data_IF_601467378248
#
_entry.id   IF_601467378248
#
_cell.length_a   1.000
_cell.length_b   1.000
_cell.length_c   1.000
_cell.angle_alpha   90.00
_cell.angle_beta   90.00
_cell.angle_gamma   90.00
#
_symmetry.space_group_name_H-M   'P 1'
#
loop_
_entity.id
_entity.type
_entity.pdbx_description
1 polymer ?
#
# COMPACT_ATOMS: atom_id res chain seq x y z
N UNK A 1 -20.91 -8.36 -1.62
CA UNK A 1 -20.01 -7.56 -1.62
C UNK A 1 -20.79 -6.30 -0.59
N UNK A 2 -21.53 -6.64 0.47
CA UNK A 2 -21.89 -5.92 1.39
C UNK A 2 -21.57 -6.08 2.79
N UNK A 3 -20.46 -6.84 3.07
CA UNK A 3 -19.73 -7.46 4.45
C UNK A 3 -18.42 -6.77 4.63
N UNK A 4 -17.89 -6.57 3.62
CA UNK A 4 -16.38 -5.42 4.34
C UNK A 4 -16.78 -4.14 4.49
N UNK A 5 -16.16 -3.61 5.71
CA UNK A 5 -16.34 -2.60 6.16
C UNK A 5 -15.68 -1.06 4.99
N UNK A 6 -16.82 -0.48 4.33
CA UNK A 6 -16.58 0.27 3.51
C UNK A 6 -15.55 1.80 3.99
N UNK A 7 -14.14 1.14 4.10
CA UNK A 7 -13.43 2.55 4.39
C UNK A 7 -14.10 3.48 4.11
N UNK A 8 -13.49 4.73 4.59
CA UNK A 8 -14.50 5.96 4.34
C UNK A 8 -14.08 6.74 3.22
N UNK A 9 -14.15 6.53 2.51
CA UNK A 9 -13.65 7.30 1.40
C UNK A 9 -14.08 8.80 0.68
N UNK A 10 -13.88 9.72 0.61
CA UNK A 10 -14.14 11.29 0.18
C UNK A 10 -13.46 12.27 -0.56
N UNK A 11 -13.47 12.04 -1.72
CA UNK A 11 -12.27 12.89 -2.96
C UNK A 11 -13.10 14.23 -3.42
N UNK A 12 -13.81 15.02 -2.22
CA UNK A 12 -14.76 16.21 -2.76
C UNK A 12 -14.78 16.25 -4.30
N UNK A 13 -15.43 15.32 -5.12
CA UNK A 13 -15.37 15.29 -6.58
C UNK A 13 -16.42 16.59 -6.88
N UNK A 14 -17.22 16.82 -6.16
CA UNK A 14 -18.63 17.77 -6.22
C UNK A 14 -17.88 19.31 -6.09
N UNK A 15 -17.16 19.26 -5.16
CA UNK A 15 -16.20 20.75 -4.96
C UNK A 15 -15.37 21.02 -6.05
N UNK A 16 -14.54 19.96 -6.82
CA UNK A 16 -13.74 20.50 -7.69
C UNK A 16 -14.53 20.73 -8.70
N UNK A 17 -15.22 19.78 -9.60
CA UNK A 17 -16.29 20.33 -10.22
C UNK A 17 -16.70 22.06 -9.98
N UNK A 18 -17.17 22.50 -8.66
CA UNK A 18 -17.98 23.96 -8.68
C UNK A 18 -16.53 24.67 -8.31
N UNK A 19 -15.57 24.45 -8.03
CA UNK A 19 -14.50 25.26 -7.64
C UNK A 19 -14.07 25.49 -9.06
N UNK A 20 -13.89 24.67 -10.43
CA UNK A 20 -13.59 24.66 -11.34
C UNK A 20 -14.22 25.94 -12.50
N UNK A 21 -15.42 25.54 -12.34
CA UNK A 21 -16.92 26.54 -12.58
C UNK A 21 -16.70 27.57 -12.03
N UNK A 22 -16.55 28.19 -10.89
CA UNK A 22 -16.05 29.44 -10.37
C UNK A 22 -15.13 30.38 -10.92
N UNK A 23 -14.03 29.63 -10.96
CA UNK A 23 -12.59 30.29 -12.18
C UNK A 23 -12.48 30.46 -13.04
N UNK A 24 -13.64 29.53 -14.04
CA UNK A 24 -14.05 30.01 -14.97
C UNK A 24 -14.61 31.85 -15.49
N UNK A 25 -15.75 32.01 -13.97
CA UNK A 25 -15.98 33.68 -14.13
C UNK A 25 -15.26 34.45 -12.79
N UNK A 26 -14.07 33.73 -12.59
CA UNK A 26 -13.23 34.35 -11.75
C UNK A 26 -12.20 35.52 -12.19
N UNK A 27 -12.12 35.92 -13.15
CA UNK A 27 -11.01 37.11 -13.87
C UNK A 27 -11.73 38.31 -14.87
N UNK A 28 -12.94 38.20 -14.29
CA UNK A 28 -14.04 39.47 -15.08
C UNK A 28 -13.69 40.37 -14.47
N UNK A 29 -13.73 41.64 -15.64
CA UNK A 29 -13.61 42.98 -14.32
C UNK A 29 -14.85 43.91 -15.44
N UNK A 30 -15.15 44.92 -14.70
CA UNK A 30 -15.68 45.88 -15.75
C UNK A 30 -15.74 47.09 -14.71
N UNK A 31 -15.92 48.14 -16.04
CA UNK A 31 -14.84 49.56 -15.99
C UNK A 31 -15.86 50.32 -15.00
N UNK A 32 -15.31 51.50 -14.22
CA UNK A 32 -16.00 52.20 -13.49
C UNK A 32 -15.88 53.63 -14.20
N UNK A 33 -14.77 54.05 -14.33
CA UNK A 33 -14.34 55.33 -14.66
C UNK A 33 -13.11 55.74 -15.70
N UNK A 34 -12.53 56.72 -15.99
CA UNK A 34 -11.45 56.94 -16.56
C UNK A 34 -10.43 57.50 -16.15
N UNK A 35 -8.98 57.16 -16.00
CA UNK A 35 -8.20 57.75 -15.80
C UNK A 35 -7.64 59.01 -16.20
N UNK A 36 -7.04 60.21 -16.07
CA UNK A 36 -6.36 61.09 -16.36
C UNK A 36 -5.55 61.03 -17.49
N UNK A 37 -5.78 59.85 -18.06
CA UNK A 37 -4.66 59.38 -18.99
C UNK A 37 -6.09 58.66 -20.15
N UNK A 38 -6.91 58.76 -20.09
CA UNK A 38 -8.07 58.14 -21.05
C UNK A 38 -8.41 56.76 -20.80
N UNK A 39 -7.59 55.98 -19.77
CA UNK A 39 -7.54 54.23 -19.89
C UNK A 39 -8.48 54.53 -18.89
N UNK A 40 -9.35 53.30 -18.58
CA UNK A 40 -10.51 52.99 -18.02
C UNK A 40 -9.97 52.22 -16.59
N UNK A 41 -10.21 52.34 -15.44
CA UNK A 41 -10.27 51.95 -13.84
C UNK A 41 -11.16 50.79 -14.10
N UNK A 42 -10.14 49.76 -13.84
CA UNK A 42 -11.02 48.29 -14.57
C UNK A 42 -10.68 47.45 -12.63
N UNK A 43 -12.12 47.24 -12.40
CA UNK A 43 -12.52 46.19 -10.95
C UNK A 43 -13.02 45.28 -11.09
N UNK A 44 -12.31 43.93 -10.59
CA UNK A 44 -12.62 42.55 -10.72
C UNK A 44 -13.53 42.43 -9.63
N UNK A 45 -14.51 41.47 -10.81
CA UNK A 45 -16.07 41.31 -9.93
C UNK A 45 -15.88 40.23 -8.82
N UNK A 46 -16.11 39.71 -7.61
CA UNK A 46 -16.07 38.95 -6.95
C UNK A 46 -17.02 37.94 -7.43
N UNK A 47 -16.64 37.09 -7.51
CA UNK A 47 -17.23 35.42 -7.33
C UNK A 47 -17.32 34.56 -6.07
N UNK A 48 -18.41 34.19 -5.60
CA UNK A 48 -18.44 33.30 -4.36
C UNK A 48 -19.57 32.44 -4.54
N UNK A 49 -19.13 31.08 -4.16
CA UNK A 49 -19.97 29.73 -4.10
C UNK A 49 -20.98 30.27 -3.19
N UNK A 50 -22.31 30.32 -3.74
CA UNK A 50 -23.43 30.49 -2.88
C UNK A 50 -23.84 28.94 -2.11
N UNK A 51 -22.92 28.54 -0.88
CA UNK A 51 -23.64 27.93 -0.20
C UNK A 51 -23.75 28.65 1.40
N UNK A 52 -25.13 28.97 1.21
CA UNK A 52 -25.54 30.09 2.09
C UNK A 52 -27.08 29.36 2.63
N UNK A 53 -27.09 28.50 3.41
CA UNK A 53 -28.66 28.37 4.25
C UNK A 53 -29.61 29.78 4.52
N UNK A 54 -30.29 29.68 4.25
CA UNK A 54 -31.52 31.18 4.51
C UNK A 54 -30.63 31.92 5.81
N UNK A 55 -30.62 30.98 6.78
CA UNK A 55 -30.68 30.82 7.93
C UNK A 55 -29.35 31.89 8.06
N UNK A 56 -28.10 31.63 7.64
CA UNK A 56 -26.80 32.24 7.85
C UNK A 56 -26.95 33.54 7.11
N UNK A 57 -27.68 33.64 6.12
CA UNK A 57 -28.02 34.96 5.73
C UNK A 57 -28.99 36.42 6.22
N UNK A 58 -29.69 35.99 6.80
CA UNK A 58 -30.16 36.38 7.90
C UNK A 58 -29.57 36.73 9.07
N UNK A 59 -28.37 35.93 9.22
CA UNK A 59 -27.58 36.61 10.70
C UNK A 59 -26.74 37.26 10.08
N UNK A 60 -25.83 37.32 9.03
CA UNK A 60 -25.11 38.16 8.09
C UNK A 60 -25.93 39.27 7.96
N UNK A 61 -26.95 39.71 7.77
CA UNK A 61 -27.84 41.04 7.42
C UNK A 61 -28.31 41.27 9.38
N UNK A 62 -27.78 40.52 10.08
CA UNK A 62 -28.13 41.51 11.66
C UNK A 62 -29.87 42.00 11.66
N UNK A 63 -30.65 41.57 11.31
CA UNK A 63 -31.94 41.53 11.52
C UNK A 63 -32.31 43.24 10.84
N UNK A 64 -31.33 43.55 9.77
CA UNK A 64 -31.56 45.11 9.36
C UNK A 64 -31.72 44.77 7.50
N UNK A 65 -33.34 45.66 7.06
CA UNK A 65 -33.19 45.68 5.66
C UNK A 65 -32.74 46.38 5.43
N UNK A 66 -31.49 47.50 6.04
CA UNK A 66 -30.69 49.17 5.02
C UNK A 66 -29.58 48.09 5.24
N UNK A 67 -29.08 47.06 5.41
CA UNK A 67 -27.71 46.59 5.06
C UNK A 67 -27.62 46.51 3.13
N UNK A 68 -27.19 47.42 2.44
CA UNK A 68 -26.97 47.35 0.71
C UNK A 68 -25.66 45.87 0.96
N UNK A 69 -26.69 45.43 -0.35
CA UNK A 69 -25.51 44.18 -0.76
C UNK A 69 -24.36 44.79 -1.47
N UNK A 70 -23.33 44.24 -1.40
CA UNK A 70 -21.50 44.77 -2.20
C UNK A 70 -22.54 44.13 -3.33
N UNK A 71 -22.68 44.79 -4.12
CA UNK A 71 -22.75 44.59 -6.03
C UNK A 71 -21.47 45.68 -6.36
N UNK A 72 -21.16 45.06 -7.77
CA UNK A 72 -21.40 43.89 -7.88
C UNK A 72 -20.69 42.75 -7.50
N UNK A 73 -21.51 41.56 -7.83
CA UNK A 73 -21.20 39.91 -7.13
C UNK A 73 -21.47 39.03 -8.28
N UNK A 74 -21.00 37.69 -8.52
CA UNK A 74 -21.19 36.65 -9.43
C UNK A 74 -21.56 35.59 -8.19
N UNK A 75 -22.70 35.03 -7.82
CA UNK A 75 -22.92 33.74 -7.16
C UNK A 75 -22.99 32.61 -7.95
N UNK A 76 -22.17 31.70 -7.98
CA UNK A 76 -22.53 30.35 -7.99
C UNK A 76 -23.11 29.03 -7.55
N UNK A 77 -24.90 28.73 -8.00
CA UNK A 77 -25.20 28.22 -6.64
C UNK A 77 -25.22 26.86 -7.57
N UNK A 78 -25.39 25.32 -7.22
CA UNK A 78 -25.62 24.63 -7.54
C UNK A 78 -26.94 24.21 -6.95
N UNK A 79 -27.78 24.05 -8.21
CA UNK A 79 -29.65 23.42 -8.52
C UNK A 79 -30.63 22.31 -8.08
N UNK A 80 -29.38 21.74 -8.94
CA UNK A 80 -29.87 19.86 -8.77
C UNK A 80 -28.81 19.38 -9.02
N UNK A 81 -28.48 17.58 -9.44
CA UNK A 81 -27.49 16.75 -9.32
C UNK A 81 -28.54 15.24 -10.27
N UNK A 82 -28.56 15.62 -11.17
CA UNK A 82 -29.55 14.79 -11.98
C UNK A 82 -28.56 13.61 -12.23
N UNK A 83 -29.67 12.11 -12.13
CA UNK A 83 -28.86 10.83 -12.88
C UNK A 83 -28.82 11.32 -13.96
N UNK A 84 -27.98 10.80 -14.90
CA UNK A 84 -27.92 10.39 -16.69
C UNK A 84 -28.03 9.52 -17.10
N UNK A 85 -29.23 8.63 -17.33
CA UNK A 85 -29.33 7.47 -17.74
C UNK A 85 -28.91 6.58 -19.08
N UNK A 86 -28.83 7.98 -20.14
CA UNK A 86 -28.73 8.06 -21.23
C UNK A 86 -27.17 7.66 -21.42
N UNK A 87 -26.04 8.27 -20.44
CA UNK A 87 -24.59 8.00 -20.47
C UNK A 87 -24.29 6.39 -19.71
N UNK A 88 -25.43 5.90 -19.15
CA UNK A 88 -24.93 4.47 -18.28
C UNK A 88 -24.30 3.98 -19.13
N UNK A 89 -23.39 3.52 -18.67
CA UNK A 89 -22.57 2.04 -19.37
C UNK A 89 -22.53 0.51 -18.10
N UNK A 90 -22.11 -0.19 -18.71
CA UNK A 90 -21.96 -1.29 -17.87
C UNK A 90 -21.47 -1.08 -16.29
N UNK A 91 -22.41 -1.19 -15.18
CA UNK A 91 -21.80 -1.16 -13.92
C UNK A 91 -20.72 -1.49 -13.59
N UNK A 92 -20.80 -3.19 -13.63
CA UNK A 92 -19.52 -3.63 -13.25
C UNK A 92 -18.28 -3.94 -14.28
N UNK A 93 -18.20 -2.81 -15.22
CA UNK A 93 -17.20 -2.79 -15.71
C UNK A 93 -15.47 -2.66 -15.12
N UNK A 94 -14.48 -2.95 -15.09
CA UNK A 94 -13.49 -2.96 -14.72
C UNK A 94 -12.84 -2.98 -15.65
N UNK A 95 -12.19 -1.26 -15.69
CA UNK A 95 -11.02 -0.86 -16.96
C UNK A 95 -9.72 -0.98 -16.49
N UNK A 96 -8.80 -2.26 -17.09
CA UNK A 96 -7.51 -2.04 -16.67
C UNK A 96 -6.61 -1.61 -17.61
N UNK A 97 -5.52 -0.66 -17.28
CA UNK A 97 -4.92 -0.07 -18.10
C UNK A 97 -3.47 -0.56 -17.60
N UNK A 98 -2.25 -0.92 -18.21
CA UNK A 98 -1.32 -1.41 -18.02
C UNK A 98 -0.13 -0.19 -18.91
N UNK A 99 0.67 0.59 -17.83
CA UNK A 99 1.25 1.25 -17.52
C UNK A 99 3.10 1.04 -17.09
N UNK A 100 3.46 1.50 -18.18
CA UNK A 100 5.01 0.77 -18.07
C UNK A 100 5.28 2.72 -18.01
N UNK A 101 6.54 2.90 -16.82
CA UNK A 101 7.31 3.97 -16.21
C UNK A 101 8.62 3.40 -17.12
N UNK A 102 9.67 4.88 -16.90
CA UNK A 102 10.95 4.59 -17.55
C UNK A 102 11.74 4.37 -16.50
N UNK A 103 12.90 3.35 -16.62
CA UNK A 103 13.54 3.57 -15.34
C UNK A 103 14.77 4.43 -15.19
N UNK A 104 13.66 4.77 -13.54
CA UNK A 104 14.68 6.03 -12.93
C UNK A 104 15.35 6.02 -12.12
N UNK A 105 16.99 6.44 -12.31
CA UNK A 105 17.96 6.13 -11.91
C UNK A 105 18.45 7.11 -10.86
N UNK A 106 18.10 6.73 -9.22
CA UNK A 106 18.08 7.24 -8.06
C UNK A 106 19.12 8.34 -7.62
N UNK A 107 20.39 7.85 -8.16
CA UNK A 107 21.75 8.36 -8.48
C UNK A 107 22.00 9.41 -9.20
N UNK A 108 21.75 9.37 -9.97
CA UNK A 108 21.95 10.60 -11.68
C UNK A 108 20.70 11.20 -11.44
N UNK A 109 19.30 10.90 -10.94
CA UNK A 109 18.15 11.74 -11.42
C UNK A 109 17.66 11.85 -12.69
N UNK A 110 18.32 10.94 -13.68
CA UNK A 110 17.76 11.05 -14.86
C UNK A 110 17.01 9.70 -15.27
N UNK A 111 15.99 9.63 -16.61
CA UNK A 111 14.84 8.95 -17.15
C UNK A 111 16.02 8.15 -17.91
N UNK A 112 16.27 6.78 -17.53
CA UNK A 112 17.10 5.44 -18.58
C UNK A 112 15.99 5.39 -19.64
N UNK A 113 16.43 4.76 -20.78
CA UNK A 113 16.01 4.39 -21.74
C UNK A 113 15.39 3.00 -21.81
N UNK A 114 15.55 2.04 -20.54
CA UNK A 114 15.02 0.87 -20.30
C UNK A 114 13.51 1.10 -19.94
N UNK A 115 12.58 0.09 -19.79
CA UNK A 115 11.25 -0.01 -19.27
C UNK A 115 11.62 -0.42 -17.60
N UNK A 116 11.44 0.48 -16.75
CA UNK A 116 11.07 0.47 -14.96
C UNK A 116 10.08 -0.15 -14.83
N UNK A 117 9.68 0.07 -13.72
CA UNK A 117 7.81 -0.20 -12.77
C UNK A 117 7.34 -0.36 -14.07
N UNK A 118 6.65 -1.52 -14.04
CA UNK A 118 5.42 -1.64 -15.09
C UNK A 118 3.91 -1.91 -13.59
N UNK A 119 3.04 -1.00 -13.66
CA UNK A 119 1.89 -0.76 -12.84
C UNK A 119 0.47 -1.24 -14.54
N UNK A 120 -0.42 -1.93 -13.30
CA UNK A 120 -1.78 -2.13 -13.64
C UNK A 120 -2.57 -1.09 -13.03
N UNK A 121 -3.24 -0.19 -13.58
CA UNK A 121 -3.99 0.71 -13.29
C UNK A 121 -5.54 0.32 -13.38
N UNK A 122 -6.70 -0.46 -11.98
CA UNK A 122 -8.02 -1.06 -12.41
C UNK A 122 -8.37 0.56 -12.18
N UNK A 123 -9.76 0.95 -13.10
CA UNK A 123 -10.56 2.06 -12.47
C UNK A 123 -11.84 1.17 -13.05
N UNK A 124 -13.05 1.84 -11.32
CA UNK A 124 -14.02 1.07 -11.90
C UNK A 124 -14.79 1.81 -13.14
N UNK A 125 -16.19 2.04 -13.68
CA UNK A 125 -16.70 3.07 -14.32
C UNK A 125 -17.48 3.89 -13.15
N UNK A 126 -17.14 5.03 -13.91
CA UNK A 126 -18.06 5.64 -12.84
C UNK A 126 -19.39 6.33 -13.79
N UNK A 127 -20.05 6.99 -12.49
CA UNK A 127 -21.42 6.71 -12.57
C UNK A 127 -21.82 8.49 -13.01
N UNK A 128 -22.34 8.15 -14.37
CA UNK A 128 -22.85 9.96 -15.01
C UNK A 128 -23.83 10.45 -13.92
N UNK A 129 -23.59 11.73 -13.74
CA UNK A 129 -24.36 12.84 -13.55
C UNK A 129 -24.98 14.29 -14.62
N UNK A 130 -25.62 14.75 -14.00
CA UNK A 130 -25.87 16.14 -14.81
C UNK A 130 -25.57 17.44 -13.86
N UNK A 131 -25.24 18.07 -13.82
CA UNK A 131 -24.98 19.10 -12.25
C UNK A 131 -25.57 20.36 -13.37
N UNK A 132 -26.93 20.75 -12.71
CA UNK A 132 -27.33 21.87 -13.42
C UNK A 132 -26.78 23.33 -12.18
N UNK A 133 -26.30 24.16 -12.53
CA UNK A 133 -25.67 25.37 -12.04
C UNK A 133 -26.67 26.85 -12.21
N UNK A 134 -27.06 27.27 -11.03
CA UNK A 134 -27.38 28.76 -11.59
C UNK A 134 -25.73 29.86 -11.13
N UNK A 135 -25.99 30.47 -12.26
CA UNK A 135 -25.15 31.47 -12.11
C UNK A 135 -26.30 33.04 -11.58
N UNK A 136 -26.03 33.83 -10.54
CA UNK A 136 -26.43 34.72 -10.41
C UNK A 136 -25.50 35.88 -10.77
N UNK A 137 -25.59 36.94 -11.49
CA UNK A 137 -25.17 38.26 -11.38
C UNK A 137 -26.10 39.43 -11.08
N UNK A 138 -25.17 40.03 -10.20
CA UNK A 138 -25.66 41.33 -9.28
C UNK A 138 -25.03 42.79 -9.91
N UNK A 139 -25.86 43.03 -10.18
CA UNK A 139 -25.31 44.85 -10.47
C UNK A 139 -26.19 46.12 -9.53
N UNK A 140 -25.60 46.95 -9.75
CA UNK A 140 -26.02 48.32 -9.38
C UNK A 140 -26.69 48.95 -10.69
N UNK A 141 -26.57 49.01 -11.57
CA UNK A 141 -26.62 49.41 -13.23
C UNK A 141 -27.12 48.23 -14.36
N UNK A 142 -27.22 48.59 -15.27
CA UNK A 142 -27.40 47.72 -16.25
C UNK A 142 -26.25 48.01 -17.05
N UNK A 143 -25.37 49.13 -17.06
CA UNK A 143 -24.27 49.31 -17.86
C UNK A 143 -23.30 48.32 -17.02
N UNK A 144 -23.25 48.39 -16.04
CA UNK A 144 -22.48 47.36 -15.53
C UNK A 144 -22.30 45.93 -15.66
N UNK A 145 -24.24 45.73 -15.66
CA UNK A 145 -24.31 44.49 -15.84
C UNK A 145 -23.91 43.69 -17.14
N UNK A 146 -23.86 44.75 -18.21
CA UNK A 146 -24.31 44.66 -19.69
C UNK A 146 -22.41 44.46 -19.96
N UNK A 147 -21.64 45.10 -19.19
CA UNK A 147 -20.12 45.07 -19.75
C UNK A 147 -19.62 43.70 -18.89
N UNK A 148 -20.40 43.62 -17.87
CA UNK A 148 -19.85 42.28 -17.51
C UNK A 148 -20.68 40.74 -18.42
N UNK A 149 -22.15 40.91 -18.30
CA UNK A 149 -22.79 39.60 -19.41
C UNK A 149 -21.90 39.55 -20.93
N UNK A 150 -21.70 40.91 -21.70
CA UNK A 150 -20.98 40.42 -22.91
C UNK A 150 -19.76 39.73 -23.01
N UNK A 151 -18.84 39.83 -21.94
CA UNK A 151 -17.31 39.51 -21.44
C UNK A 151 -17.89 37.89 -21.32
N UNK A 152 -18.92 37.37 -20.86
CA UNK A 152 -19.43 36.17 -20.52
C UNK A 152 -19.83 35.37 -21.26
N UNK A 153 -21.22 35.99 -22.62
CA UNK A 153 -22.01 35.71 -23.34
C UNK A 153 -20.60 34.93 -24.63
N UNK A 154 -19.91 35.07 -24.89
CA UNK A 154 -18.62 35.58 -26.00
C UNK A 154 -18.32 34.13 -25.68
N UNK A 155 -17.65 33.93 -24.09
CA UNK A 155 -16.91 32.43 -24.15
C UNK A 155 -18.31 31.50 -24.33
N UNK A 156 -19.35 31.72 -24.52
CA UNK A 156 -20.34 30.19 -24.39
C UNK A 156 -20.82 30.30 -26.03
N UNK A 157 -20.21 29.02 -26.68
CA UNK A 157 -21.39 28.99 -27.85
C UNK A 157 -21.48 27.80 -28.57
N UNK A 158 -22.58 27.39 -28.07
CA UNK A 158 -23.45 27.27 -26.46
C UNK A 158 -22.38 26.66 -25.71
N UNK A 159 -21.53 25.87 -25.46
CA UNK A 159 -20.61 25.11 -24.45
C UNK A 159 -18.87 25.65 -24.47
N UNK A 160 -18.49 25.38 -23.19
CA UNK A 160 -16.89 25.57 -23.15
C UNK A 160 -16.51 23.83 -22.42
N UNK A 161 -15.67 23.23 -23.38
CA UNK A 161 -14.88 22.45 -22.71
C UNK A 161 -13.71 22.95 -21.59
N UNK A 162 -13.89 21.98 -20.76
CA UNK A 162 -12.72 22.40 -19.56
C UNK A 162 -12.43 21.11 -19.25
N UNK A 163 -10.80 21.04 -19.03
CA UNK A 163 -9.85 20.25 -18.14
C UNK A 163 -9.69 20.12 -17.36
N UNK A 164 -10.22 19.24 -16.25
CA UNK A 164 -10.15 19.03 -14.92
C UNK A 164 -8.91 18.56 -14.43
N UNK A 165 -8.08 17.74 -15.23
CA UNK A 165 -7.00 17.23 -14.49
C UNK A 165 -6.16 16.85 -15.41
N UNK A 166 -5.00 16.80 -15.17
CA UNK A 166 -4.00 16.40 -16.03
C UNK A 166 -3.00 15.18 -16.59
N UNK A 167 -3.86 14.21 -15.25
CA UNK A 167 -4.06 13.32 -15.32
C UNK A 167 -4.41 12.36 -16.49
N UNK A 168 -3.40 11.74 -17.53
CA UNK A 168 -4.18 10.98 -18.55
C UNK A 168 -4.92 9.77 -18.38
N UNK A 169 -4.70 9.22 -17.27
CA UNK A 169 -5.32 8.24 -17.08
C UNK A 169 -7.15 8.24 -15.81
N UNK A 170 -7.36 9.44 -16.19
CA UNK A 170 -8.58 10.16 -15.50
C UNK A 170 -9.36 10.44 -16.51
N UNK A 171 -9.88 10.04 -16.72
CA UNK A 171 -11.36 9.83 -17.91
C UNK A 171 -12.57 10.36 -17.32
N UNK A 172 -12.26 11.19 -16.36
CA UNK A 172 -13.37 11.96 -15.60
C UNK A 172 -12.77 13.77 -16.03
N UNK A 173 -11.81 13.45 -16.86
CA UNK A 173 -11.01 14.82 -17.35
C UNK A 173 -11.42 15.65 -17.88
N UNK A 174 -12.40 15.28 -18.58
CA UNK A 174 -12.84 16.08 -19.66
C UNK A 174 -14.77 16.27 -19.62
N UNK A 175 -14.89 18.14 -19.29
CA UNK A 175 -16.44 18.09 -18.93
C UNK A 175 -16.92 19.16 -19.77
N UNK A 176 -17.68 19.53 -20.18
CA UNK A 176 -18.13 20.70 -21.00
C UNK A 176 -19.88 21.08 -20.14
N UNK A 177 -19.42 22.82 -20.07
CA UNK A 177 -20.59 23.61 -19.59
C UNK A 177 -21.17 24.28 -20.68
N UNK A 178 -22.55 23.75 -20.69
CA UNK A 178 -23.20 24.41 -21.28
C UNK A 178 -24.29 25.20 -20.78
N UNK A 179 -24.48 26.67 -21.69
CA UNK A 179 -25.39 27.87 -20.67
C UNK A 179 -26.62 27.08 -22.13
N UNK A 180 -27.72 27.19 -20.82
CA UNK A 180 -29.21 26.50 -21.42
C UNK A 180 -30.15 27.88 -21.65
N UNK A 181 -29.99 28.68 -20.60
CA UNK A 181 -31.23 30.15 -20.21
C UNK A 181 -30.18 30.96 -19.76
N UNK A 182 -30.65 31.79 -20.40
CA UNK A 182 -30.41 33.84 -19.58
C UNK A 182 -31.93 34.56 -19.21
N UNK A 183 -31.93 34.08 -17.94
CA UNK A 183 -32.68 35.44 -17.26
C UNK A 183 -32.13 36.80 -17.76
N UNK A 184 -32.12 37.69 -18.50
CA UNK A 184 -31.60 38.72 -18.29
C UNK A 184 -32.30 40.05 -17.30
N UNK A 185 -33.37 40.22 -17.06
CA UNK A 185 -34.16 40.86 -16.11
C UNK A 185 -35.01 40.33 -15.26
N UNK A 186 -35.16 39.94 -13.89
CA UNK A 186 -35.96 39.66 -12.94
C UNK A 186 -37.05 40.90 -12.69
N UNK A 187 -36.47 42.07 -13.28
CA UNK A 187 -37.60 43.45 -12.93
C UNK A 187 -38.31 43.29 -13.71
N UNK A 188 -39.83 43.22 -13.22
CA UNK A 188 -40.89 43.97 -13.50
C UNK A 188 -40.89 45.32 -13.91
N UNK A 189 -41.40 45.95 -15.18
CA UNK A 189 -41.33 47.24 -15.96
C UNK A 189 -41.86 48.03 -14.68
N UNK A 190 -40.66 49.06 -14.64
CA UNK A 190 -41.45 49.82 -13.01
C UNK A 190 -42.55 50.67 -13.50
N UNK A 191 -43.32 50.91 -12.91
CA UNK A 191 -44.41 52.14 -12.37
C UNK A 191 -43.89 52.79 -11.21
N UNK A 192 -42.80 53.78 -11.24
CA UNK A 192 -42.32 53.86 -9.55
C UNK A 192 -40.57 54.40 -9.74
N UNK A 193 -40.59 54.85 -8.80
CA UNK A 193 -39.62 55.78 -8.73
C UNK A 193 -38.13 55.31 -7.43
N UNK A 194 -38.16 53.75 -7.63
CA UNK A 194 -37.29 53.12 -6.57
C UNK A 194 -35.98 52.36 -7.10
N UNK A 195 -34.63 52.58 -7.28
CA UNK A 195 -33.84 52.15 -8.06
C UNK A 195 -33.43 50.59 -7.57
N UNK A 196 -34.19 49.74 -7.52
CA UNK A 196 -33.64 48.10 -7.64
C UNK A 196 -32.60 47.55 -8.45
N UNK A 197 -31.62 46.86 -7.30
CA UNK A 197 -30.96 46.12 -7.85
C UNK A 197 -30.80 45.30 -9.13
N UNK A 198 -30.53 45.31 -9.76
CA UNK A 198 -30.48 44.26 -11.11
C UNK A 198 -29.96 42.75 -10.94
N UNK A 199 -30.76 41.93 -11.41
CA UNK A 199 -30.38 40.40 -11.55
C UNK A 199 -30.62 39.65 -12.88
N UNK A 200 -29.64 39.25 -13.00
CA UNK A 200 -29.54 38.52 -14.65
C UNK A 200 -28.91 36.66 -13.84
N UNK A 201 -29.39 35.65 -14.22
CA UNK A 201 -29.61 34.38 -14.28
C UNK A 201 -29.63 33.93 -15.30
N UNK A 202 -28.17 33.37 -14.83
CA UNK A 202 -27.91 32.06 -15.89
C UNK A 202 -28.12 30.70 -15.78
N UNK A 203 -28.66 29.93 -16.55
CA UNK A 203 -28.56 28.52 -16.00
C UNK A 203 -27.74 27.41 -16.89
N UNK A 204 -26.67 27.02 -16.21
CA UNK A 204 -25.63 25.74 -16.69
C UNK A 204 -25.91 24.27 -16.58
N UNK A 205 -25.40 23.52 -17.66
CA UNK A 205 -25.51 21.83 -17.32
C UNK A 205 -24.48 21.69 -17.39
N UNK A 206 -23.85 20.75 -16.71
CA UNK A 206 -22.43 19.91 -16.59
C UNK A 206 -22.59 18.67 -16.39
N UNK A 207 -22.15 17.75 -17.48
CA UNK A 207 -22.19 16.38 -17.12
C UNK A 207 -21.32 16.17 -16.20
N UNK A 208 -21.08 15.40 -15.02
CA UNK A 208 -19.82 14.91 -14.46
C UNK A 208 -20.10 13.72 -13.85
N UNK A 209 -18.96 13.05 -13.52
CA UNK A 209 -18.84 11.72 -13.53
C UNK A 209 -18.28 11.43 -11.99
N UNK A 210 -19.08 10.76 -11.18
CA UNK A 210 -18.45 10.13 -9.87
C UNK A 210 -17.93 8.60 -10.27
N UNK A 211 -16.09 8.52 -9.92
CA UNK A 211 -16.00 7.33 -9.44
C UNK A 211 -15.52 6.97 -7.97
N UNK A 212 -15.42 5.68 -8.18
CA UNK A 212 -14.82 5.34 -6.63
C UNK A 212 -13.00 5.29 -6.95
N UNK A 213 -12.07 5.18 -6.01
CA UNK A 213 -10.70 5.08 -5.87
C UNK A 213 -10.22 4.21 -6.81
N UNK A 214 -9.47 4.66 -7.76
CA UNK A 214 -8.51 3.27 -8.43
C UNK A 214 -7.48 2.62 -7.71
N UNK A 215 -7.54 1.49 -7.97
CA UNK A 215 -6.66 0.61 -7.59
C UNK A 215 -5.55 0.51 -8.53
N UNK A 216 -3.81 0.76 -8.02
CA UNK A 216 -2.49 0.53 -8.42
C UNK A 216 -1.67 -0.43 -8.43
N UNK A 217 -1.83 -1.54 -9.22
CA UNK A 217 -1.23 -2.91 -8.66
C UNK A 217 -0.24 -2.67 -9.32
N UNK A 218 1.23 -3.24 -8.72
CA UNK A 218 2.51 -3.01 -9.14
C UNK A 218 2.79 -4.63 -9.78
N UNK A 219 2.87 -5.24 -10.95
CA UNK A 219 3.10 -6.01 -11.60
C UNK A 219 5.09 -6.60 -11.17
N UNK A 220 4.85 -6.97 -10.52
CA UNK A 220 6.70 -7.78 -10.12
C UNK A 220 6.59 -9.52 -11.15
N UNK A 221 7.57 -9.10 -12.08
CA UNK A 221 7.59 -10.34 -13.23
C UNK A 221 8.53 -11.77 -12.02
N UNK A 222 7.61 -12.29 -11.98
CA UNK A 222 8.56 -14.13 -11.14
C UNK A 222 9.08 -14.68 -12.55
N UNK A 223 9.98 -14.92 -12.85
CA UNK A 223 10.75 -15.38 -13.52
C UNK A 223 10.99 -16.49 -12.61
N UNK A 224 10.54 -17.83 -12.74
CA UNK A 224 10.79 -19.07 -12.75
C UNK A 224 10.63 -19.98 -13.65
N UNK A 225 12.51 -20.57 -14.29
CA UNK A 225 12.55 -21.30 -15.35
C UNK A 225 12.08 -22.73 -14.39
N UNK A 226 11.37 -23.38 -14.75
CA UNK A 226 10.93 -24.95 -14.74
C UNK A 226 11.75 -25.70 -15.71
N UNK A 227 13.05 -26.18 -15.90
CA UNK A 227 13.37 -26.89 -16.81
C UNK A 227 13.03 -28.80 -16.20
N UNK A 228 12.91 -29.05 -16.61
CA UNK A 228 12.46 -30.67 -17.06
C UNK A 228 13.89 -30.91 -17.44
N UNK A 229 14.97 -32.16 -16.98
CA UNK A 229 16.28 -32.52 -17.22
C UNK A 229 15.65 -33.97 -16.81
N UNK A 230 15.62 -35.26 -17.73
CA UNK A 230 16.04 -36.54 -17.14
C UNK A 230 17.19 -36.57 -17.38
N UNK A 231 17.98 -36.87 -16.46
CA UNK A 231 19.28 -37.30 -16.18
C UNK A 231 19.32 -38.35 -15.37
N UNK A 232 19.37 -40.05 -16.16
CA UNK A 232 19.53 -41.06 -15.33
C UNK A 232 20.96 -40.61 -15.14
N UNK A 233 21.72 -41.37 -13.83
CA UNK A 233 22.76 -42.19 -13.64
C UNK A 233 22.66 -41.95 -12.17
N UNK A 234 23.00 -43.23 -11.43
CA UNK A 234 23.25 -43.74 -10.18
C UNK A 234 24.39 -43.49 -9.70
N UNK A 235 24.42 -42.13 -8.41
CA UNK A 235 25.87 -41.59 -7.68
C UNK A 235 26.22 -41.08 -6.45
N UNK A 236 24.70 -41.09 -5.65
CA UNK A 236 25.30 -40.23 -4.50
C UNK A 236 24.50 -40.61 -3.57
N UNK A 237 24.42 -41.64 -3.13
CA UNK A 237 23.60 -42.33 -2.28
C UNK A 237 24.57 -42.52 -0.88
N UNK A 238 25.60 -41.94 -0.54
CA UNK A 238 26.92 -42.41 0.43
C UNK A 238 27.06 -41.16 0.88
N UNK A 239 26.81 -41.09 2.15
CA UNK A 239 27.56 -39.18 3.30
C UNK A 239 26.61 -38.24 3.04
N UNK A 240 25.96 -38.25 4.37
CA UNK A 240 25.41 -37.08 5.16
C UNK A 240 24.12 -37.22 5.65
N UNK A 241 23.40 -38.36 6.73
CA UNK A 241 22.22 -38.66 7.12
C UNK A 241 22.46 -38.98 8.58
N UNK A 242 22.99 -38.78 9.31
CA UNK A 242 22.67 -39.13 10.62
C UNK A 242 23.18 -38.04 11.99
N UNK A 243 22.52 -37.00 11.74
CA UNK A 243 22.50 -35.71 12.63
C UNK A 243 21.27 -34.73 12.73
N UNK A 244 20.73 -35.31 11.18
CA UNK A 244 19.35 -34.03 11.11
C UNK A 244 18.07 -34.96 10.17
N UNK A 245 17.78 -35.23 11.29
CA UNK A 245 16.52 -36.41 11.32
C UNK A 245 15.46 -36.30 9.32
N UNK A 246 16.27 -36.05 8.11
CA UNK A 246 15.55 -36.05 7.34
C UNK A 246 15.68 -37.81 6.37
N UNK A 247 14.74 -38.51 6.35
CA UNK A 247 14.59 -39.64 6.51
C UNK A 247 14.32 -39.90 5.00
N UNK A 248 14.79 -40.17 3.91
CA UNK A 248 14.08 -39.64 2.41
C UNK A 248 13.40 -41.69 1.73
N UNK A 249 12.57 -41.60 2.16
CA UNK A 249 11.61 -42.98 1.83
C UNK A 249 11.79 -43.14 0.36
N UNK A 250 11.84 -44.02 -0.05
CA UNK A 250 12.22 -44.33 -1.66
C UNK A 250 11.55 -44.69 -3.03
N UNK A 251 10.24 -43.43 -2.62
CA UNK A 251 8.86 -43.79 -3.43
C UNK A 251 8.57 -42.92 -4.28
N UNK A 252 8.84 -41.87 -4.45
CA UNK A 252 8.50 -40.79 -5.54
C UNK A 252 9.41 -40.79 -6.73
N UNK A 253 8.74 -41.59 -7.87
CA UNK A 253 8.96 -41.80 -9.31
C UNK A 253 8.79 -40.93 -9.91
N UNK A 254 8.58 -39.65 -9.97
CA UNK A 254 8.37 -38.28 -10.66
C UNK A 254 9.76 -37.46 -10.10
N UNK A 255 10.95 -37.28 -10.34
CA UNK A 255 12.05 -36.80 -10.16
C UNK A 255 12.00 -35.27 -10.94
N UNK A 256 11.47 -34.75 -10.40
CA UNK A 256 11.47 -33.35 -10.68
C UNK A 256 12.37 -31.93 -10.05
N UNK A 257 13.42 -32.41 -10.69
CA UNK A 257 14.43 -31.35 -10.02
C UNK A 257 14.00 -29.82 -9.94
N UNK A 258 14.08 -29.41 -9.15
CA UNK A 258 14.07 -27.68 -8.98
C UNK A 258 14.96 -27.35 -8.74
N UNK A 259 15.49 -26.36 -9.43
CA UNK A 259 17.17 -25.99 -9.57
C UNK A 259 17.02 -24.44 -9.12
N UNK A 260 17.91 -24.14 -7.83
CA UNK A 260 18.19 -22.33 -7.72
C UNK A 260 19.02 -21.66 -8.63
N UNK A 261 19.17 -20.60 -8.84
CA UNK A 261 19.91 -19.78 -9.56
C UNK A 261 21.46 -20.21 -9.60
N UNK A 262 22.24 -21.38 -10.50
CA UNK A 262 23.56 -21.16 -10.41
C UNK A 262 23.33 -22.49 -9.44
N UNK A 263 22.31 -23.44 -8.95
CA UNK A 263 22.23 -24.92 -8.29
C UNK A 263 22.98 -24.32 -6.78
N UNK A 264 23.16 -23.42 -6.55
CA UNK A 264 23.57 -22.83 -5.29
C UNK A 264 22.70 -22.74 -3.96
N UNK A 265 23.15 -23.84 -3.07
CA UNK A 265 22.53 -24.00 -1.59
C UNK A 265 22.92 -22.53 -0.88
N UNK A 266 22.06 -22.18 0.04
CA UNK A 266 22.44 -20.68 1.07
C UNK A 266 22.32 -20.98 2.72
N UNK A 267 23.30 -20.78 3.29
CA UNK A 267 23.31 -20.40 4.33
C UNK A 267 22.19 -18.86 4.77
N UNK A 268 22.13 -19.34 6.06
CA UNK A 268 20.97 -18.28 6.94
C UNK A 268 21.28 -18.13 8.44
N UNK A 269 22.64 -17.16 8.86
CA UNK A 269 22.65 -16.77 10.13
C UNK A 269 22.44 -15.76 10.44
N UNK A 270 22.00 -14.83 11.85
CA UNK A 270 22.28 -13.53 12.01
C UNK A 270 21.86 -12.95 10.91
N UNK A 271 20.69 -12.87 10.59
CA UNK A 271 20.22 -12.18 9.17
C UNK A 271 21.44 -12.07 8.11
N UNK A 272 21.96 -12.77 7.47
CA UNK A 272 23.27 -12.90 6.57
C UNK A 272 23.16 -14.15 5.96
N UNK A 273 22.72 -14.17 4.79
CA UNK A 273 22.60 -14.84 3.67
C UNK A 273 23.74 -14.99 3.00
N UNK A 274 24.64 -16.00 3.01
CA UNK A 274 25.85 -16.91 2.55
C UNK A 274 25.28 -17.73 1.41
N UNK A 275 25.99 -17.40 0.22
CA UNK A 275 25.76 -18.27 -0.84
C UNK A 275 27.26 -19.17 -0.26
N UNK A 276 26.62 -20.51 -1.13
CA UNK A 276 26.96 -21.89 -0.64
C UNK A 276 28.11 -22.33 -1.72
N UNK A 277 28.99 -23.46 -1.95
CA UNK A 277 29.41 -24.49 -2.95
C UNK A 277 28.51 -25.49 -3.38
N UNK A 278 28.62 -25.84 -4.02
CA UNK A 278 27.81 -27.10 -4.62
C UNK A 278 28.08 -28.09 -3.61
N UNK A 279 29.23 -27.96 -2.76
CA UNK A 279 29.54 -29.19 -1.47
C UNK A 279 29.08 -28.31 -0.40
N UNK A 280 27.97 -27.45 -0.35
CA UNK A 280 27.63 -27.10 0.89
C UNK A 280 28.77 -26.47 1.99
N UNK A 281 30.19 -26.03 1.15
CA UNK A 281 31.02 -25.51 1.86
C UNK A 281 30.63 -23.88 1.67
N UNK A 282 31.98 -22.83 2.33
CA UNK A 282 32.33 -21.48 2.06
C UNK A 282 33.10 -20.99 0.60
N UNK A 283 34.08 -22.24 0.49
CA UNK A 283 34.90 -22.23 -1.13
C UNK A 283 34.49 -23.13 -1.90
N UNK A 284 34.69 -22.37 -3.06
CA UNK A 284 34.46 -23.71 -4.45
C UNK A 284 35.73 -24.49 -4.38
N UNK A 285 35.84 -24.87 -5.81
CA UNK A 285 36.68 -26.12 -5.78
C UNK A 285 38.29 -25.22 -6.21
N UNK A 286 38.50 -24.01 -6.55
CA UNK A 286 39.49 -23.13 -6.86
C UNK A 286 39.66 -22.13 -5.56
N UNK A 287 39.15 -22.40 -4.06
CA UNK A 287 39.43 -21.71 -3.25
C UNK A 287 38.67 -20.17 -3.26
N UNK A 288 38.05 -20.20 -4.48
CA UNK A 288 37.10 -18.62 -4.10
C UNK A 288 35.84 -18.64 -3.90
N UNK A 289 35.43 -17.40 -3.14
CA UNK A 289 34.77 -17.40 -2.42
C UNK A 289 33.38 -16.92 -3.80
N UNK A 290 32.03 -17.54 -4.06
CA UNK A 290 31.15 -17.12 -4.77
C UNK A 290 31.03 -15.90 -4.51
N UNK A 291 30.80 -14.65 -5.52
CA UNK A 291 30.11 -13.52 -4.99
C UNK A 291 28.85 -14.01 -6.20
N UNK A 292 27.72 -12.80 -5.26
CA UNK A 292 26.33 -12.79 -5.29
C UNK A 292 26.15 -12.00 -6.87
N UNK A 293 27.36 -11.17 -6.75
CA UNK A 293 26.99 -10.18 -8.21
C UNK A 293 27.26 -10.88 -9.50
N UNK A 294 27.85 -11.71 -9.89
CA UNK A 294 28.26 -12.73 -11.15
C UNK A 294 26.74 -13.50 -10.95
N UNK A 295 26.04 -13.99 -10.23
CA UNK A 295 24.59 -15.07 -10.10
C UNK A 295 23.54 -13.66 -10.37
N UNK A 296 23.51 -12.48 -9.84
CA UNK A 296 22.35 -11.51 -9.93
C UNK A 296 22.28 -11.26 -11.46
N UNK A 297 23.45 -10.94 -11.81
CA UNK A 297 23.87 -10.49 -13.19
C UNK A 297 23.45 -10.93 -14.01
N UNK A 298 23.82 -12.39 -14.11
CA UNK A 298 23.15 -13.29 -14.85
C UNK A 298 21.64 -13.48 -15.33
N UNK A 299 20.70 -12.90 -14.12
CA UNK A 299 19.41 -13.01 -14.32
C UNK A 299 18.34 -11.90 -14.04
N UNK A 300 19.41 -10.64 -13.69
CA UNK A 300 19.30 -9.62 -13.96
C UNK A 300 19.75 -8.70 -13.26
N UNK A 301 19.16 -7.12 -13.10
CA UNK A 301 19.90 -5.90 -12.08
C UNK A 301 19.04 -6.23 -10.79
N UNK A 302 20.25 -6.05 -9.79
CA UNK A 302 20.14 -5.89 -8.40
C UNK A 302 19.53 -4.59 -8.45
N UNK A 303 18.55 -4.48 -7.24
CA UNK A 303 17.72 -3.20 -6.65
C UNK A 303 17.37 -3.30 -5.48
N UNK A 304 18.57 -2.30 -5.01
CA UNK A 304 18.46 -2.21 -3.53
C UNK A 304 16.89 -1.75 -2.89
N UNK A 305 16.48 -2.50 -1.84
CA UNK A 305 15.39 -2.41 -1.01
C UNK A 305 14.05 -2.93 -2.03
N UNK A 306 14.03 -3.93 -3.21
CA UNK A 306 13.41 -3.80 -4.20
C UNK A 306 13.11 -5.55 -4.73
N UNK A 307 14.28 -5.90 -4.19
CA UNK A 307 15.45 -7.30 -4.75
C UNK A 307 14.86 -8.17 -3.53
N UNK A 308 14.48 -9.43 -3.74
CA UNK A 308 13.79 -10.10 -2.68
C UNK A 308 14.23 -11.53 -2.85
N UNK A 309 14.76 -12.42 -1.33
CA UNK A 309 14.70 -13.77 -1.20
C UNK A 309 13.54 -14.20 -0.91
N UNK A 310 13.38 -15.32 -1.13
CA UNK A 310 12.40 -16.20 -0.51
C UNK A 310 12.98 -17.57 -0.01
N UNK A 311 12.86 -18.16 0.94
CA UNK A 311 12.84 -19.10 2.11
C UNK A 311 11.60 -20.24 1.69
N UNK A 312 11.44 -20.84 1.68
CA UNK A 312 11.08 -22.45 2.09
C UNK A 312 11.44 -22.68 2.99
N UNK A 313 10.71 -22.86 4.58
CA UNK A 313 11.34 -23.48 5.60
C UNK A 313 10.71 -25.14 5.88
N UNK A 314 9.76 -25.82 4.96
CA UNK A 314 9.15 -26.64 4.86
C UNK A 314 10.07 -27.83 4.16
N UNK A 315 9.40 -28.99 4.60
CA UNK A 315 10.23 -30.20 4.05
C UNK A 315 9.59 -30.72 2.49
N UNK A 316 8.80 -30.30 2.32
CA UNK A 316 8.35 -30.09 0.77
C UNK A 316 8.28 -28.67 0.02
N UNK A 317 8.58 -29.19 -1.54
CA UNK A 317 9.30 -28.01 -2.29
C UNK A 317 7.93 -27.31 -2.49
N UNK A 318 6.91 -28.18 -3.03
CA UNK A 318 5.95 -27.51 -3.37
C UNK A 318 5.10 -26.93 -2.46
N UNK A 319 5.70 -27.41 -1.19
CA UNK A 319 4.46 -26.41 -0.42
C UNK A 319 4.95 -25.24 0.13
N UNK A 320 4.43 -24.22 -0.58
CA UNK A 320 4.79 -22.58 -0.53
C UNK A 320 3.92 -21.30 0.07
N UNK A 321 3.09 -22.09 0.83
CA UNK A 321 1.95 -21.52 1.72
C UNK A 321 2.69 -20.71 3.02
N UNK A 322 3.84 -21.64 3.27
CA UNK A 322 5.20 -20.69 4.39
C UNK A 322 6.09 -20.09 4.02
N UNK A 323 6.55 -19.86 2.89
CA UNK A 323 7.51 -19.16 1.70
C UNK A 323 7.57 -18.08 2.73
N UNK A 324 9.05 -17.89 3.29
CA UNK A 324 9.29 -16.23 4.15
C UNK A 324 10.02 -15.91 3.06
N UNK A 325 9.81 -14.63 3.41
CA UNK A 325 9.82 -13.09 2.12
C UNK A 325 11.05 -12.42 2.84
N UNK A 326 11.81 -11.72 2.59
CA UNK A 326 12.55 -10.38 2.84
C UNK A 326 13.30 -9.73 1.78
N UNK A 327 13.46 -8.71 2.14
CA UNK A 327 14.29 -7.70 0.87
C UNK A 327 16.30 -8.34 1.35
N UNK A 328 16.62 -7.93 0.31
CA UNK A 328 18.47 -7.78 0.43
C UNK A 328 18.58 -6.84 -0.29
N UNK A 329 19.93 -6.72 0.52
CA UNK A 329 21.30 -5.82 0.50
C UNK A 329 23.05 -6.27 0.52
N UNK A 330 23.44 -5.80 0.01
CA UNK A 330 25.01 -6.31 -0.07
C UNK A 330 25.39 -6.50 1.26
N UNK A 331 25.94 -7.33 1.70
CA UNK A 331 27.05 -7.65 2.90
C UNK A 331 28.39 -7.16 2.98
N UNK A 332 29.36 -7.43 3.77
CA UNK A 332 30.26 -7.32 3.92
C UNK A 332 31.29 -7.79 2.98
N UNK A 333 31.10 -8.84 2.71
CA UNK A 333 31.88 -10.31 2.14
C UNK A 333 30.30 -10.79 0.54
N UNK A 334 31.81 -10.65 -0.68
CA UNK A 334 30.73 -10.80 -1.66
C UNK A 334 29.98 -12.22 -1.78
N UNK A 335 29.75 -12.88 -1.09
CA UNK A 335 28.96 -13.91 -0.85
C UNK A 335 28.25 -13.87 0.21
N UNK A 336 27.91 -12.59 1.11
CA UNK A 336 27.04 -12.23 1.59
C UNK A 336 25.81 -11.06 1.58
N UNK A 337 24.81 -11.63 1.99
CA UNK A 337 23.85 -10.70 1.77
C UNK A 337 23.19 -10.26 2.63
N UNK A 338 22.71 -9.40 3.00
CA UNK A 338 21.60 -8.94 4.51
C UNK A 338 20.44 -8.79 4.21
N UNK A 339 19.69 -9.94 4.90
CA UNK A 339 18.29 -10.28 4.78
C UNK A 339 17.53 -9.39 5.45
N UNK A 340 16.88 -8.87 5.15
CA UNK A 340 15.66 -7.81 5.80
C UNK A 340 14.28 -8.58 5.82
N UNK A 341 13.96 -9.35 6.82
CA UNK A 341 12.93 -10.42 6.78
C UNK A 341 11.68 -9.44 7.14
N UNK A 342 10.29 -9.80 6.32
CA UNK A 342 9.47 -9.10 6.14
C UNK A 342 8.51 -10.05 7.41
N UNK A 343 8.04 -9.27 8.26
CA UNK A 343 7.76 -10.35 9.64
C UNK A 343 6.61 -11.08 9.76
N UNK A 344 5.95 -10.24 8.73
CA UNK A 344 4.30 -10.83 8.15
C UNK A 344 4.14 -11.80 7.52
N UNK A 345 5.75 -12.52 7.50
CA UNK A 345 5.69 -14.08 6.77
C UNK A 345 6.30 -14.69 7.40
N UNK A 346 6.91 -14.54 9.05
CA UNK A 346 7.35 -15.53 10.03
C UNK A 346 5.99 -16.27 10.74
N UNK A 347 6.04 -17.67 10.94
CA UNK A 347 5.41 -18.36 11.14
C UNK A 347 4.49 -17.30 12.83
N UNK A 348 3.73 -17.39 13.47
CA UNK A 348 3.18 -16.70 14.59
C UNK A 348 3.43 -17.61 15.42
N UNK A 349 3.83 -17.49 16.85
CA UNK A 349 4.16 -18.20 17.88
C UNK A 349 2.98 -18.96 18.26
N UNK A 350 3.01 -19.89 18.56
CA UNK A 350 1.99 -21.15 18.82
C UNK A 350 1.84 -21.16 20.62
N UNK A 351 3.37 -20.93 21.28
CA UNK A 351 3.21 -20.94 22.82
C UNK A 351 4.21 -19.58 23.16
N UNK A 352 3.39 -18.91 24.70
CA UNK A 352 4.19 -17.56 24.93
C UNK A 352 5.65 -18.34 25.14
N UNK A 353 6.16 -17.15 24.68
CA UNK A 353 7.39 -16.51 24.96
C UNK A 353 8.49 -17.30 26.05
N UNK A 354 9.20 -17.71 25.75
CA UNK A 354 10.52 -18.39 26.80
C UNK A 354 11.32 -17.21 27.05
N UNK A 355 11.83 -16.67 28.16
CA UNK A 355 12.89 -16.25 28.34
C UNK A 355 14.80 -16.57 28.41
N UNK A 356 14.84 -17.91 28.56
CA UNK A 356 15.76 -18.15 27.65
C UNK A 356 15.82 -20.01 28.00
N UNK A 357 17.21 -20.67 26.93
CA UNK A 357 16.76 -21.64 26.90
C UNK A 357 18.18 -22.09 28.07
N UNK A 358 18.22 -22.92 29.23
CA UNK A 358 18.81 -23.43 29.96
C UNK A 358 19.00 -25.11 30.09
N UNK A 359 20.13 -24.96 30.73
CA UNK A 359 20.76 -26.26 31.20
C UNK A 359 20.36 -26.15 32.66
N UNK A 360 19.44 -27.11 33.14
CA UNK A 360 19.27 -26.71 34.82
C UNK A 360 20.16 -27.47 35.67
N UNK A 361 20.96 -28.18 35.26
CA UNK A 361 22.46 -29.13 36.00
C UNK A 361 23.49 -28.08 36.00
N UNK A 362 23.46 -26.79 35.38
CA UNK A 362 24.38 -25.70 35.24
C UNK A 362 24.06 -24.23 35.69
N UNK A 363 22.79 -24.11 35.86
CA UNK A 363 22.05 -22.92 36.25
C UNK A 363 21.00 -23.00 36.45
N UNK A 364 20.74 -22.65 37.90
CA UNK A 364 19.19 -22.67 38.73
C UNK A 364 18.95 -21.52 39.41
N UNK A 365 17.40 -21.14 39.93
CA UNK A 365 17.68 -20.26 40.40
C UNK A 365 18.28 -19.97 41.96
N UNK A 366 19.22 -18.65 41.99
CA UNK A 366 20.05 -18.58 42.93
C UNK A 366 21.52 -18.98 42.24
N UNK A 367 21.89 -19.61 41.63
CA UNK A 367 22.98 -20.02 41.22
C UNK A 367 23.01 -19.99 39.15
N UNK A 368 23.64 -18.57 39.05
CA UNK A 368 23.55 -18.70 37.24
C UNK A 368 22.03 -17.91 36.94
N UNK A 369 20.97 -18.27 37.48
CA UNK A 369 20.26 -17.40 37.66
C UNK A 369 19.05 -16.30 38.85
N UNK A 370 19.16 -15.12 38.03
CA UNK A 370 18.15 -14.26 38.79
C UNK A 370 17.25 -14.93 39.39
N UNK A 371 16.47 -14.64 40.84
CA UNK A 371 15.32 -15.37 41.50
C UNK A 371 14.17 -14.80 40.80
N UNK A 372 13.68 -15.87 40.12
CA UNK A 372 12.46 -16.02 39.65
C UNK A 372 11.40 -15.05 39.99
N UNK A 373 10.40 -14.45 38.80
CA UNK A 373 9.56 -13.52 39.63
C UNK A 373 8.15 -14.10 38.08
N UNK A 374 6.81 -13.85 39.04
CA UNK A 374 6.04 -14.33 38.09
C UNK A 374 5.87 -14.63 36.89
N UNK A 375 5.48 -15.54 35.82
CA UNK A 375 5.66 -15.54 35.02
C UNK A 375 7.05 -15.73 34.11
N UNK A 376 8.02 -15.87 34.59
CA UNK A 376 9.27 -16.48 34.33
C UNK A 376 9.19 -17.66 33.56
N UNK A 377 9.82 -17.98 32.55
CA UNK A 377 10.03 -19.18 31.19
C UNK A 377 11.34 -19.61 31.04
N UNK A 378 11.68 -21.01 30.86
CA UNK A 378 12.26 -21.62 30.45
C UNK A 378 12.51 -22.95 29.93
N UNK A 379 13.35 -23.36 28.81
CA UNK A 379 13.04 -24.42 27.85
C UNK A 379 14.22 -25.15 28.41
N UNK A 380 14.25 -26.47 29.02
CA UNK A 380 14.90 -27.39 29.27
C UNK A 380 15.67 -27.81 28.82
N UNK A 381 16.86 -28.18 28.26
CA UNK A 381 18.11 -28.72 27.67
C UNK A 381 18.09 -30.59 28.48
N UNK A 382 18.30 -30.51 29.77
CA UNK A 382 18.23 -31.62 30.60
C UNK A 382 16.99 -32.08 31.34
N UNK A 383 16.97 -33.11 31.95
CA UNK A 383 16.09 -33.33 33.55
C UNK A 383 15.97 -32.92 34.17
N UNK A 384 14.79 -32.42 35.18
CA UNK A 384 14.53 -31.66 36.57
C UNK A 384 13.77 -32.45 37.60
N UNK A 385 14.24 -32.85 38.52
CA UNK A 385 13.62 -33.29 39.93
C UNK A 385 13.05 -32.59 40.90
N UNK A 386 12.25 -32.90 42.01
CA UNK A 386 11.93 -32.68 43.00
C UNK A 386 13.50 -32.33 44.24
N UNK A 387 14.14 -30.34 44.21
CA UNK A 387 14.89 -29.98 44.43
C UNK A 387 14.68 -28.81 45.47
N UNK A 388 15.40 -28.33 46.00
CA UNK A 388 15.78 -26.81 47.05
C UNK A 388 15.45 -26.16 45.75
N UNK A 389 16.25 -25.94 44.67
CA UNK A 389 16.23 -24.99 43.75
C UNK A 389 15.14 -24.89 42.99
N UNK A 390 14.15 -26.06 41.88
CA UNK A 390 13.44 -25.83 41.63
C UNK A 390 11.84 -26.31 42.06
N UNK A 391 12.14 -26.90 43.33
CA UNK A 391 10.57 -27.16 44.49
C UNK A 391 10.19 -28.30 44.05
N UNK A 392 9.37 -28.68 44.11
CA UNK A 392 8.12 -29.79 43.44
C UNK A 392 7.57 -29.49 42.34
N UNK A 393 8.67 -30.03 41.55
CA UNK A 393 8.41 -30.01 39.87
C UNK A 393 9.64 -31.83 39.06
N UNK A 394 8.92 -32.17 38.02
CA UNK A 394 9.26 -33.01 37.65
C UNK A 394 9.03 -32.22 36.12
N UNK A 395 10.37 -32.66 35.32
CA UNK A 395 9.83 -31.95 33.81
C UNK A 395 11.30 -32.45 33.08
N UNK A 396 11.33 -32.96 32.07
CA UNK A 396 12.10 -33.80 31.17
C UNK A 396 12.68 -32.60 30.48
N UNK A 397 13.83 -33.11 29.08
CA UNK A 397 14.27 -32.57 28.35
C UNK A 397 13.19 -32.02 27.24
N UNK A 398 13.40 -30.41 26.71
CA UNK A 398 12.79 -30.27 25.25
C UNK A 398 11.42 -29.72 26.47
N UNK A 399 11.29 -30.04 28.03
CA UNK A 399 9.72 -29.21 28.54
C UNK A 399 10.11 -27.81 28.86
N UNK A 400 9.36 -27.01 28.81
CA UNK A 400 8.99 -25.53 29.01
C UNK A 400 8.27 -25.34 30.39
N UNK A 401 8.57 -24.87 31.24
CA UNK A 401 8.55 -25.15 32.89
C UNK A 401 8.17 -23.77 32.96
N UNK A 402 7.27 -22.63 33.68
CA UNK A 402 6.78 -21.19 33.98
C UNK A 402 6.73 -21.27 35.68
N UNK A 403 7.20 -20.20 36.07
CA UNK A 403 6.91 -19.93 37.60
C UNK A 403 5.84 -18.96 37.61
N UNK A 404 5.01 -19.50 38.58
CA UNK A 404 3.69 -18.92 38.97
C UNK A 404 3.67 -17.66 39.53
N UNK A 405 4.84 -17.77 40.34
CA UNK A 405 4.85 -16.52 41.75
C UNK A 405 4.88 -17.11 42.80
N UNK A 406 4.85 -18.61 42.70
CA UNK A 406 4.70 -19.56 43.81
C UNK A 406 5.44 -20.98 44.02
N UNK A 407 5.60 -21.68 42.80
CA UNK A 407 5.54 -23.15 42.31
C UNK A 407 6.24 -22.83 40.54
N UNK A 408 7.16 -23.96 40.30
CA UNK A 408 7.27 -24.14 39.12
C UNK A 408 6.12 -24.71 38.14
N UNK A 409 6.22 -24.94 37.56
CA UNK A 409 4.89 -25.75 36.80
C UNK A 409 5.26 -26.00 35.50
N UNK A 410 5.17 -27.14 34.80
CA UNK A 410 5.37 -27.73 33.51
C UNK A 410 4.18 -27.24 32.58
N UNK A 411 4.42 -26.15 31.81
CA UNK A 411 3.57 -25.70 30.57
C UNK A 411 3.68 -26.15 29.44
N UNK A 412 4.52 -26.78 29.03
CA UNK A 412 5.04 -27.29 27.64
C UNK A 412 5.29 -28.68 28.24
N UNK A 413 4.83 -30.08 27.37
CA UNK A 413 5.37 -31.44 27.86
C UNK A 413 5.70 -31.88 26.21
N UNK A 414 7.31 -32.17 26.15
CA UNK A 414 7.58 -32.53 24.65
C UNK A 414 7.06 -33.64 24.25
N UNK A 415 7.12 -35.06 25.37
CA UNK A 415 6.60 -35.98 24.81
C UNK A 415 4.94 -36.47 24.35
N UNK A 416 4.20 -35.26 24.96
CA UNK A 416 2.67 -35.07 24.89
C UNK A 416 2.72 -34.66 23.37
N UNK A 417 3.82 -34.19 22.14
CA UNK A 417 3.70 -33.28 21.51
C UNK A 417 4.68 -34.20 20.09
N UNK A 418 3.93 -34.86 20.11
CA UNK A 418 5.03 -35.98 18.80
C UNK A 418 4.62 -35.57 16.85
N UNK A 419 3.37 -35.49 16.98
CA UNK A 419 2.56 -34.65 15.73
C UNK A 419 2.80 -33.33 15.45
N UNK A 420 2.99 -32.43 16.41
CA UNK A 420 2.01 -31.12 16.19
C UNK A 420 3.41 -30.19 16.51
N UNK A 421 3.80 -29.69 14.99
CA UNK A 421 4.46 -28.63 14.62
C UNK A 421 4.04 -27.14 15.92
N UNK A 422 5.00 -27.04 16.45
CA UNK A 422 4.76 -25.64 17.69
C UNK A 422 5.62 -25.04 17.72
N UNK A 423 5.72 -23.22 17.69
CA UNK A 423 6.70 -22.30 17.47
C UNK A 423 6.58 -21.57 18.89
N UNK A 424 7.64 -21.25 19.10
CA UNK A 424 8.28 -20.38 20.71
C UNK A 424 9.51 -18.76 20.56
N UNK A 425 9.04 -18.12 20.67
CA UNK A 425 9.90 -17.00 20.78
C UNK A 425 11.16 -17.23 22.07
N UNK A 426 12.08 -17.14 21.90
CA UNK A 426 13.58 -16.89 22.53
C UNK A 426 13.88 -15.70 23.12
N UNK A 427 13.34 -14.99 24.18
CA UNK A 427 13.77 -13.27 24.33
C UNK A 427 15.06 -13.01 24.51
N UNK A 428 15.84 -13.73 25.08
CA UNK A 428 17.37 -13.76 25.14
C UNK A 428 18.42 -13.46 23.94
N UNK A 429 17.92 -14.55 22.87
CA UNK A 429 18.16 -14.55 21.82
C UNK A 429 17.53 -14.11 20.88
N UNK A 430 16.40 -13.80 20.96
CA UNK A 430 15.22 -12.97 20.20
C UNK A 430 15.06 -13.94 18.77
N UNK A 431 15.50 -15.37 18.98
CA UNK A 431 15.57 -16.23 17.93
C UNK A 431 14.16 -17.00 18.07
N UNK A 432 13.59 -17.56 16.80
CA UNK A 432 12.18 -18.61 16.88
C UNK A 432 12.82 -19.75 17.01
N UNK A 433 11.95 -20.56 17.96
CA UNK A 433 12.16 -22.29 18.04
C UNK A 433 11.22 -22.98 17.00
N UNK A 434 11.67 -23.56 16.67
CA UNK A 434 10.93 -24.75 15.57
C UNK A 434 10.45 -26.61 16.96
N UNK A 435 9.24 -27.04 17.13
CA UNK A 435 9.34 -27.82 17.51
C UNK A 435 8.80 -28.96 16.25
N UNK A 436 10.07 -30.12 16.66
CA UNK A 436 9.88 -30.71 15.45
C UNK A 436 9.54 -32.16 15.67
N UNK A 437 8.98 -32.48 16.80
CA UNK A 437 8.68 -33.88 17.43
C UNK A 437 9.62 -34.51 18.27
N UNK A 438 10.99 -34.33 18.01
CA UNK A 438 11.92 -34.88 18.52
C UNK A 438 12.69 -33.99 19.07
N UNK A 439 12.89 -32.27 18.93
CA UNK A 439 13.67 -31.45 19.27
C UNK A 439 13.34 -30.35 18.83
N UNK A 440 13.88 -29.25 19.84
CA UNK A 440 14.05 -27.90 19.45
C UNK A 440 14.52 -27.61 18.82
N UNK A 441 14.74 -26.65 17.45
CA UNK A 441 15.22 -26.54 16.52
C UNK A 441 15.22 -24.72 15.83
N UNK A 442 16.42 -24.14 15.44
CA UNK A 442 15.80 -22.68 15.03
C UNK A 442 14.97 -22.90 13.80
N UNK A 443 13.91 -22.10 13.58
CA UNK A 443 12.65 -22.07 12.87
C UNK A 443 13.20 -21.54 11.64
N UNK A 444 14.08 -20.85 11.27
CA UNK A 444 14.75 -19.81 10.00
C UNK A 444 16.31 -20.46 9.97
N UNK A 445 16.99 -20.24 11.10
CA UNK A 445 18.18 -20.29 10.93
C UNK A 445 19.22 -22.03 10.63
N UNK A 446 19.97 -22.01 9.73
CA UNK A 446 19.86 -23.24 8.67
C UNK A 446 20.30 -23.05 7.42
N UNK A 447 20.74 -24.44 6.72
CA UNK A 447 21.06 -24.19 5.50
C UNK A 447 20.44 -24.93 4.23
N UNK A 448 19.69 -23.35 3.79
CA UNK A 448 18.78 -24.45 2.29
C UNK A 448 19.10 -24.81 1.21
N UNK A 449 18.69 -26.13 1.36
CA UNK A 449 19.24 -26.85 0.00
C UNK A 449 18.88 -26.03 -1.48
N UNK A 450 19.51 -26.26 -2.67
CA UNK A 450 18.61 -26.18 -4.24
C UNK A 450 17.47 -26.46 -4.00
N UNK A 451 16.43 -25.36 -4.66
CA UNK A 451 15.44 -25.41 -4.39
C UNK A 451 14.26 -24.70 -3.75
N UNK A 452 15.22 -24.85 -2.19
CA UNK A 452 14.04 -24.34 -1.50
C UNK A 452 14.09 -22.85 -0.98
N UNK A 453 15.10 -22.06 -1.86
CA UNK A 453 15.35 -20.72 -1.64
C UNK A 453 15.00 -20.20 -3.28
N UNK A 454 14.95 -19.12 -3.43
CA UNK A 454 14.24 -18.20 -4.55
C UNK A 454 15.00 -16.29 -4.55
N UNK A 455 14.99 -16.01 -5.52
CA UNK A 455 15.29 -14.87 -5.57
C UNK A 455 15.07 -14.42 -7.21
N UNK A 456 14.28 -13.51 -6.43
CA UNK A 456 13.21 -11.93 -6.79
C UNK A 456 13.65 -10.98 -7.28
N UNK A 457 14.21 -10.35 -8.62
CA UNK A 457 14.61 -9.34 -8.76
C UNK A 457 13.56 -8.04 -9.37
#
# INVERSE_FOLDING_TARGET
MATEELNFWYDAQIRRNLMQVVRIFGQISYATDFKSDGSYIKRRVPVRLAMTNRQVAHILKNNSENVMLSVPAITVNLNNLNYDRNRVQEPFHVNKVQISERDYDEETGEYGNKVGGTYTLERYMAVPYTMELQVDLWASNTEQKNQIFEQIAVLFNPSLQLQTSDNVFDWTSLTELTLESVNYSSRGVPIGTSDEIEILTMNFTAPIWFSPPAILERQKLINTIITNIVDSNERTRDLLGDAYGVDWDDGDLLARQIVTPGNHAVGFTDNILTLLSDSNGLFGPDNQIFPWDPLIAQYGAFRPGISLIVLNPTNDIEDRRYDIRGTVDFGSEPNELLWNIDPSTLPANTIEPIDAIIDPHKAYPGYGLAIPTSGTRYLLLDEIGNSVAWGVITARKNDIIEYDGTKWNTVFVADNQEDEIQFVLNRFTNKQLKWTGEGWVYALEGIYTRGFWRLLL
#
